data_IF_113547625544
#
_entry.id   IF_113547625544
#
_cell.length_a   1.000
_cell.length_b   1.000
_cell.length_c   1.000
_cell.angle_alpha   90.00
_cell.angle_beta   90.00
_cell.angle_gamma   90.00
#
_symmetry.space_group_name_H-M   'P 1'
#
loop_
_entity.id
_entity.type
_entity.pdbx_description
1 polymer ?
#
# COMPACT_ATOMS: atom_id res chain seq x y z
N UNK A 1 6.49 19.72 -30.42
CA UNK A 1 7.60 19.83 -28.88
C UNK A 1 6.88 19.95 -27.71
N UNK A 2 5.47 20.80 -27.46
CA UNK A 2 4.85 20.92 -26.22
C UNK A 2 3.58 20.06 -25.47
N UNK A 3 3.69 18.57 -26.24
CA UNK A 3 2.76 17.64 -26.15
C UNK A 3 3.00 16.99 -24.77
N UNK A 4 4.16 16.51 -24.85
CA UNK A 4 4.88 14.93 -24.50
C UNK A 4 5.21 15.85 -22.60
N UNK A 5 5.68 17.14 -22.94
CA UNK A 5 6.40 17.70 -21.40
C UNK A 5 4.90 17.96 -20.32
N UNK A 6 4.11 17.97 -21.05
CA UNK A 6 2.80 18.61 -20.47
C UNK A 6 2.29 17.20 -19.79
N UNK A 7 2.21 16.25 -20.56
CA UNK A 7 1.70 14.97 -19.81
C UNK A 7 2.49 14.62 -19.04
N UNK A 8 4.33 14.48 -18.95
CA UNK A 8 5.20 14.25 -18.31
C UNK A 8 4.82 14.91 -17.07
N UNK A 9 4.38 16.42 -16.55
CA UNK A 9 4.37 17.44 -15.65
C UNK A 9 2.87 17.10 -15.31
N UNK A 10 2.01 16.65 -15.81
CA UNK A 10 0.77 15.84 -15.01
C UNK A 10 1.12 14.72 -14.27
N UNK A 11 1.83 13.74 -15.15
CA UNK A 11 1.85 12.36 -14.48
C UNK A 11 2.82 12.60 -12.87
N UNK A 12 3.63 13.29 -13.15
CA UNK A 12 4.74 13.86 -11.85
C UNK A 12 3.68 14.69 -10.62
N UNK A 13 3.08 15.24 -11.00
CA UNK A 13 1.78 15.86 -9.91
C UNK A 13 1.05 14.96 -9.70
N UNK A 14 0.36 14.11 -9.68
CA UNK A 14 -0.54 13.33 -9.90
C UNK A 14 0.24 11.96 -8.57
N UNK A 15 1.12 11.89 -8.93
CA UNK A 15 2.34 10.97 -8.12
C UNK A 15 2.71 11.25 -6.77
N UNK A 16 2.86 13.04 -6.55
CA UNK A 16 2.87 13.00 -5.52
C UNK A 16 1.91 13.68 -4.72
N UNK A 17 0.78 14.07 -5.29
CA UNK A 17 -0.56 13.94 -4.84
C UNK A 17 -0.91 12.61 -3.94
N UNK A 18 -0.41 11.71 -4.75
CA UNK A 18 -0.87 10.26 -4.38
C UNK A 18 -0.07 10.07 -3.23
N UNK A 19 1.44 10.14 -3.39
CA UNK A 19 2.34 9.92 -2.29
C UNK A 19 1.76 11.00 -0.82
N UNK A 20 1.23 12.03 -1.05
CA UNK A 20 0.73 13.19 0.36
C UNK A 20 -0.68 12.02 0.72
N UNK A 21 -1.69 12.03 0.04
CA UNK A 21 -2.56 11.35 0.43
C UNK A 21 -2.54 9.67 0.99
N UNK A 22 -1.72 9.10 0.21
CA UNK A 22 -1.05 7.63 0.88
C UNK A 22 -0.15 7.74 2.27
N UNK A 23 0.54 8.97 2.50
CA UNK A 23 1.22 9.00 3.70
C UNK A 23 0.03 8.97 5.05
N UNK A 24 -0.92 9.99 4.75
CA UNK A 24 -1.94 10.88 5.76
C UNK A 24 -2.95 9.61 5.99
N UNK A 25 -3.40 8.08 4.76
CA UNK A 25 -3.85 7.25 5.09
C UNK A 25 -3.58 6.36 6.11
N UNK A 26 -2.09 5.74 5.72
CA UNK A 26 -1.19 4.78 6.37
C UNK A 26 -0.86 5.49 7.95
N UNK A 27 -0.69 6.66 8.24
CA UNK A 27 -0.48 7.73 9.41
C UNK A 27 -1.97 7.09 10.02
N UNK A 28 -3.17 6.96 9.74
CA UNK A 28 -4.11 6.38 10.71
C UNK A 28 -4.15 4.98 11.43
N UNK A 29 -3.49 3.87 10.82
CA UNK A 29 -2.75 3.00 11.24
C UNK A 29 -1.86 3.03 11.97
N UNK A 30 -1.16 3.85 12.38
CA UNK A 30 0.21 4.43 13.32
C UNK A 30 -0.63 4.64 14.92
N UNK A 31 -1.58 5.97 14.28
CA UNK A 31 -1.99 5.86 15.10
C UNK A 31 -2.85 5.15 16.16
N UNK A 32 -3.77 4.24 15.24
CA UNK A 32 -4.47 3.33 15.88
C UNK A 32 -2.95 2.23 16.86
N UNK A 33 -2.55 1.65 16.11
CA UNK A 33 -1.59 0.61 16.47
C UNK A 33 -0.69 1.45 17.86
N UNK A 34 -0.37 2.70 17.90
CA UNK A 34 0.48 3.29 19.32
C UNK A 34 -1.24 2.80 20.24
N UNK A 35 -2.51 3.81 20.22
CA UNK A 35 -3.28 3.94 20.76
C UNK A 35 -3.71 2.48 22.01
N UNK A 36 -3.48 1.46 20.87
CA UNK A 36 -3.89 0.07 21.31
C UNK A 36 -2.32 -0.83 21.74
N UNK A 37 -0.89 0.00 21.93
CA UNK A 37 0.03 -0.63 21.87
C UNK A 37 0.32 -1.73 21.36
N UNK A 38 0.16 -1.70 19.95
CA UNK A 38 0.47 -2.88 18.68
C UNK A 38 1.76 -2.37 18.41
N UNK A 39 2.82 -2.69 18.27
CA UNK A 39 4.14 -2.08 17.79
C UNK A 39 4.37 -2.65 16.02
N UNK A 40 3.91 -4.02 16.00
CA UNK A 40 3.44 -4.45 14.87
C UNK A 40 3.09 -3.69 13.81
N UNK A 41 1.76 -3.37 14.33
CA UNK A 41 1.33 -2.40 13.15
C UNK A 41 1.77 -1.36 13.03
N UNK A 42 2.63 -0.13 14.23
CA UNK A 42 3.15 0.84 13.77
C UNK A 42 4.39 0.45 13.04
N UNK A 43 5.08 -0.17 13.44
CA UNK A 43 6.31 -0.21 12.95
C UNK A 43 6.36 -0.72 11.18
N UNK A 44 5.36 -1.61 11.09
CA UNK A 44 4.72 -2.31 9.56
C UNK A 44 3.86 -1.11 8.87
N UNK A 45 3.53 -0.01 9.45
CA UNK A 45 2.46 1.30 8.75
C UNK A 45 3.91 2.18 8.58
N UNK A 46 5.04 2.04 9.11
CA UNK A 46 6.41 3.10 8.89
C UNK A 46 6.99 2.14 7.44
N UNK A 47 6.75 1.09 7.54
CA UNK A 47 7.86 0.52 6.56
C UNK A 47 6.69 0.51 5.59
N UNK A 48 5.94 0.43 5.12
CA UNK A 48 4.93 0.49 3.70
C UNK A 48 5.10 2.28 3.93
N UNK A 49 5.34 3.04 4.43
CA UNK A 49 4.99 4.37 3.75
C UNK A 49 6.69 4.93 3.43
N UNK A 50 7.84 4.22 3.84
CA UNK A 50 9.21 4.32 3.27
C UNK A 50 9.14 3.50 2.01
N UNK A 51 8.66 2.22 2.03
CA UNK A 51 8.92 1.70 0.19
C UNK A 51 7.83 2.41 -0.39
N UNK A 52 6.95 2.59 -0.23
CA UNK A 52 6.21 3.08 -1.23
C UNK A 52 6.39 4.82 -1.70
N UNK A 53 7.16 5.20 -0.71
CA UNK A 53 8.10 6.84 -0.97
C UNK A 53 8.81 6.45 -1.92
N UNK A 54 9.93 5.41 -1.64
CA UNK A 54 11.02 4.56 -2.91
C UNK A 54 10.57 4.41 -3.91
N UNK A 55 9.52 3.85 -3.87
CA UNK A 55 8.62 3.63 -5.09
C UNK A 55 8.15 4.49 -6.16
N UNK A 56 7.42 5.64 -5.52
CA UNK A 56 6.77 6.63 -6.07
C UNK A 56 8.46 7.37 -7.10
N UNK A 57 8.66 7.90 -6.12
CA UNK A 57 10.55 8.21 -6.21
C UNK A 57 10.85 7.56 -7.78
N UNK A 58 10.99 6.18 -7.30
CA UNK A 58 11.41 5.76 -9.10
C UNK A 58 10.53 5.79 -10.02
N UNK A 59 9.22 5.91 -9.70
CA UNK A 59 8.01 6.18 -10.68
C UNK A 59 8.40 7.37 -11.93
N UNK A 60 8.80 8.55 -10.85
CA UNK A 60 8.86 9.67 -11.15
C UNK A 60 10.15 9.62 -12.55
N UNK A 61 10.95 9.20 -11.98
CA UNK A 61 12.01 8.98 -12.90
C UNK A 61 11.88 7.89 -14.46
N UNK A 62 10.66 6.87 -14.43
CA UNK A 62 10.55 6.52 -15.28
C UNK A 62 10.23 7.18 -16.77
N UNK A 63 9.89 8.04 -16.79
CA UNK A 63 9.81 8.60 -18.35
C UNK A 63 10.92 9.65 -18.67
N UNK A 64 11.89 9.32 -17.95
CA UNK A 64 13.56 9.82 -18.21
C UNK A 64 14.82 8.74 -18.55
N UNK A 65 13.95 7.49 -17.67
CA UNK A 65 14.95 6.47 -17.63
C UNK A 65 14.14 5.47 -18.12
N UNK A 66 13.84 4.57 -19.38
CA UNK A 66 13.13 3.76 -20.08
C UNK A 66 13.77 2.47 -19.32
N UNK A 67 14.97 2.29 -19.06
CA UNK A 67 15.14 1.10 -18.59
C UNK A 67 14.81 0.53 -17.25
N UNK A 68 14.00 1.46 -16.36
CA UNK A 68 12.89 1.24 -14.96
C UNK A 68 12.00 0.46 -15.25
N UNK A 69 11.81 0.44 -17.04
CA UNK A 69 10.27 -0.49 -17.55
C UNK A 69 10.39 -1.97 -17.76
N UNK A 70 11.48 -2.18 -17.32
CA UNK A 70 12.10 -3.55 -17.29
C UNK A 70 11.49 -4.43 -17.25
N UNK A 71 11.21 -5.52 -17.85
CA UNK A 71 10.65 -7.08 -17.19
C UNK A 71 11.30 -7.38 -15.36
N UNK A 72 12.26 -7.63 -15.86
CA UNK A 72 13.19 -7.64 -14.57
C UNK A 72 13.08 -7.02 -13.27
N UNK A 73 12.74 -5.55 -13.63
CA UNK A 73 12.58 -4.48 -12.49
C UNK A 73 11.35 -4.55 -12.25
N UNK A 74 9.99 -5.04 -13.14
CA UNK A 74 8.71 -4.53 -12.46
C UNK A 74 8.78 -6.36 -11.96
N UNK A 75 9.35 -7.44 -11.98
CA UNK A 75 9.18 -8.99 -10.96
C UNK A 75 9.54 -7.86 -9.68
N UNK A 76 10.71 -7.53 -9.35
CA UNK A 76 11.63 -7.12 -8.25
C UNK A 76 10.32 -6.13 -7.16
N UNK A 77 9.78 -5.65 -8.41
CA UNK A 77 8.52 -4.04 -7.75
C UNK A 77 7.46 -5.18 -7.09
N UNK A 78 7.10 -5.86 -7.91
CA UNK A 78 5.94 -7.22 -7.46
C UNK A 78 6.40 -7.17 -6.29
N UNK A 79 7.39 -8.46 -6.29
CA UNK A 79 7.87 -9.13 -5.11
C UNK A 79 7.80 -8.11 -3.59
N UNK A 80 8.35 -7.45 -4.14
CA UNK A 80 9.09 -6.28 -2.76
C UNK A 80 7.62 -5.69 -2.04
N UNK A 81 6.57 -5.18 -3.08
CA UNK A 81 4.86 -4.60 -2.62
C UNK A 81 4.36 -5.87 -2.21
N UNK A 82 4.28 -7.27 -2.64
CA UNK A 82 3.66 -8.21 -1.60
C UNK A 82 4.19 -8.43 -1.03
N UNK A 83 5.41 -8.99 -0.30
CA UNK A 83 5.89 -8.94 0.94
C UNK A 83 5.23 -7.70 1.99
N UNK A 84 5.63 -6.39 1.60
CA UNK A 84 4.83 -5.31 2.19
C UNK A 84 3.09 -5.74 2.76
N UNK A 85 2.76 -6.03 1.52
CA UNK A 85 1.34 -6.27 1.90
C UNK A 85 1.26 -7.36 2.77
N UNK A 86 1.85 -8.59 2.16
CA UNK A 86 1.69 -9.73 3.67
C UNK A 86 2.01 -9.37 4.92
N UNK A 87 3.05 -8.31 5.25
CA UNK A 87 3.74 -8.15 6.58
C UNK A 87 2.56 -7.26 7.13
N UNK A 88 1.69 -5.97 6.34
CA UNK A 88 1.05 -5.31 6.65
C UNK A 88 -0.32 -5.98 6.97
N UNK A 89 -1.03 -6.70 6.73
CA UNK A 89 -1.87 -7.92 6.16
C UNK A 89 -1.91 -8.24 7.85
N UNK A 90 -0.70 -9.36 8.00
CA UNK A 90 -0.91 -9.59 9.30
C UNK A 90 -0.76 -8.89 10.74
N UNK A 91 -0.61 -7.62 10.36
CA UNK A 91 -0.63 -6.43 11.45
C UNK A 91 -1.84 -6.42 11.73
N UNK A 92 -2.93 -6.47 10.58
CA UNK A 92 -4.22 -5.54 10.68
C UNK A 92 -4.95 -6.64 11.23
N UNK A 93 -3.99 -8.09 11.29
CA UNK A 93 -5.14 -9.12 12.27
C UNK A 93 -4.70 -8.72 13.48
N UNK A 94 -4.08 -8.59 13.84
CA UNK A 94 -3.98 -7.92 15.33
C UNK A 94 -5.13 -6.47 15.76
N UNK A 95 -5.78 -6.31 15.05
CA UNK A 95 -6.97 -5.30 15.21
C UNK A 95 -8.28 -6.33 15.52
N UNK A 96 -7.94 -7.62 15.03
CA UNK A 96 -9.49 -8.46 15.07
C UNK A 96 -10.02 -8.51 16.65
N UNK A 97 -8.97 -8.28 17.81
CA UNK A 97 -9.51 -8.54 19.26
C UNK A 97 -10.89 -7.01 19.28
N UNK A 98 -9.98 -6.02 18.92
CA UNK A 98 -11.08 -5.12 18.82
C UNK A 98 -12.13 -4.47 17.37
N UNK A 99 -11.63 -4.64 16.74
CA UNK A 99 -12.65 -4.49 15.41
C UNK A 99 -13.06 -5.79 14.75
N UNK A 100 -12.96 -6.88 15.18
CA UNK A 100 -13.97 -8.27 15.05
C UNK A 100 -13.54 -8.39 13.55
N UNK A 101 -14.29 -9.08 12.98
CA UNK A 101 -14.35 -9.88 11.49
C UNK A 101 -13.98 -8.94 10.16
N UNK A 102 -13.91 -7.42 10.51
CA UNK A 102 -13.61 -6.58 9.64
C UNK A 102 -12.38 -6.19 9.34
N UNK A 103 -11.64 -6.15 10.54
CA UNK A 103 -10.12 -6.43 10.90
C UNK A 103 -9.60 -8.03 10.20
N UNK A 104 -10.40 -9.13 10.65
CA UNK A 104 -10.09 -9.71 10.17
C UNK A 104 -9.57 -10.17 8.72
N UNK A 105 -11.05 -9.72 8.11
CA UNK A 105 -11.51 -9.80 6.39
C UNK A 105 -10.00 -8.86 6.16
N UNK A 106 -9.97 -7.59 6.15
CA UNK A 106 -8.87 -6.88 5.98
C UNK A 106 -8.07 -7.29 6.00
N UNK A 107 -7.31 -8.03 6.83
CA UNK A 107 -5.92 -8.73 6.88
C UNK A 107 -5.78 -9.88 5.93
N UNK A 108 -6.61 -10.49 6.14
CA UNK A 108 -6.60 -12.00 4.97
C UNK A 108 -6.61 -11.55 3.70
N UNK A 109 -7.63 -10.80 3.69
CA UNK A 109 -7.36 -9.98 1.91
C UNK A 109 -5.84 -9.44 1.51
N UNK A 110 -5.70 -8.82 2.03
CA UNK A 110 -4.06 -8.49 1.98
C UNK A 110 -3.04 -9.79 2.06
N UNK A 111 -3.23 -10.31 2.58
CA UNK A 111 -2.14 -11.64 2.74
C UNK A 111 -2.29 -12.33 1.28
N UNK A 112 -3.88 -12.45 0.73
CA UNK A 112 -3.98 -13.28 -0.38
C UNK A 112 -3.78 -12.38 -1.32
N UNK A 113 -4.34 -10.95 -1.48
CA UNK A 113 -3.48 -9.94 -2.62
C UNK A 113 -1.86 -9.49 -2.37
N UNK A 114 -1.15 -10.36 -1.74
CA UNK A 114 0.24 -9.87 -1.60
C UNK A 114 0.94 -11.15 -2.21
N UNK A 115 0.06 -12.38 -1.42
CA UNK A 115 1.14 -13.78 -1.78
C UNK A 115 0.37 -13.80 -3.84
N UNK A 116 -0.51 -13.52 -4.13
CA UNK A 116 -0.98 -13.23 -5.68
C UNK A 116 0.79 -12.10 -5.97
N UNK A 117 1.03 -11.19 -5.71
CA UNK A 117 1.68 -10.37 -5.93
C UNK A 117 3.04 -11.49 -6.05
N UNK A 118 3.19 -11.72 -5.38
CA UNK A 118 4.58 -12.63 -4.95
C UNK A 118 4.90 -13.53 -5.89
N UNK A 119 3.65 -14.12 -6.43
CA UNK A 119 3.52 -15.34 -7.56
C UNK A 119 3.49 -14.97 -8.77
N UNK A 120 3.68 -13.38 -8.68
CA UNK A 120 3.89 -12.89 -10.11
C UNK A 120 3.07 -13.29 -11.36
N UNK A 121 3.15 -14.31 -11.42
CA UNK A 121 1.76 -15.10 -12.97
C UNK A 121 0.44 -14.40 -12.22
N UNK A 122 -0.06 -14.39 -10.71
CA UNK A 122 -1.26 -13.97 -10.34
C UNK A 122 -1.58 -12.83 -9.89
N UNK A 123 -0.38 -11.76 -10.11
CA UNK A 123 -0.42 -10.40 -9.72
C UNK A 123 -1.56 -9.83 -10.33
N UNK A 124 -2.59 -9.78 -11.17
CA UNK A 124 -3.82 -9.65 -11.87
C UNK A 124 -4.85 -9.77 -10.98
N UNK A 125 -4.70 -10.77 -10.04
CA UNK A 125 -5.68 -11.37 -8.63
C UNK A 125 -5.74 -10.09 -7.16
N UNK A 126 -4.30 -9.84 -7.24
CA UNK A 126 -3.82 -8.68 -6.55
C UNK A 126 -4.20 -7.35 -6.94
N UNK A 127 -4.41 -7.41 -7.94
CA UNK A 127 -4.59 -5.76 -8.39
C UNK A 127 -5.80 -5.55 -8.46
N UNK A 128 -6.80 -6.68 -8.67
CA UNK A 128 -8.09 -6.46 -8.10
C UNK A 128 -8.85 -6.70 -7.06
N UNK A 129 -7.81 -7.43 -6.44
CA UNK A 129 -8.07 -7.06 -4.45
C UNK A 129 -7.88 -5.76 -4.14
N UNK A 130 -7.20 -4.82 -4.45
CA UNK A 130 -6.38 -3.97 -4.16
C UNK A 130 -7.48 -2.56 -3.80
N UNK A 131 -8.73 -3.06 -4.97
CA UNK A 131 -10.27 -1.80 -4.32
C UNK A 131 -10.75 -2.33 -3.21
N UNK A 132 -11.47 -3.28 -3.22
CA UNK A 132 -11.78 -4.40 -2.05
C UNK A 132 -11.58 -4.07 -0.49
N UNK A 133 -9.84 -4.51 -0.64
CA UNK A 133 -9.05 -3.93 0.49
C UNK A 133 -8.77 -2.42 1.14
N UNK A 134 -8.64 -1.47 -0.29
CA UNK A 134 -8.45 0.01 0.22
C UNK A 134 -9.98 0.58 0.91
N UNK A 135 -11.05 -0.13 0.39
CA UNK A 135 -12.41 0.29 1.37
C UNK A 135 -12.64 -0.34 2.31
N UNK A 136 -12.37 -1.68 2.49
CA UNK A 136 -11.91 -2.02 4.10
C UNK A 136 -11.46 -1.51 5.39
N UNK A 137 -9.77 -1.26 4.94
CA UNK A 137 -9.23 -0.37 5.27
C UNK A 137 -9.69 1.18 6.09
N UNK A 138 -10.46 1.71 4.99
CA UNK A 138 -11.17 2.75 5.17
C UNK A 138 -12.31 2.80 6.00
N UNK A 139 -13.02 1.82 6.09
CA UNK A 139 -13.91 1.37 6.87
C UNK A 139 -13.31 1.39 8.54
N UNK A 140 -12.07 0.45 8.44
CA UNK A 140 -11.69 0.11 9.38
C UNK A 140 -11.06 1.39 10.26
N UNK A 141 -10.46 2.13 9.42
CA UNK A 141 -10.00 3.79 10.56
C UNK A 141 -11.14 4.45 10.73
N UNK A 142 -12.31 4.61 9.92
CA UNK A 142 -13.31 5.00 10.40
C UNK A 142 -14.27 4.58 11.47
N UNK A 143 -14.30 3.21 11.92
CA UNK A 143 -14.36 2.68 12.93
C UNK A 143 -13.59 2.93 14.22
N UNK A 144 -12.31 2.93 13.35
CA UNK A 144 -11.63 3.24 14.98
C UNK A 144 -11.79 4.36 15.05
N UNK A 145 -11.54 5.77 14.66
CA UNK A 145 -11.93 6.72 15.18
C UNK A 145 -13.43 6.80 15.87
N UNK A 146 -13.98 5.74 15.68
CA UNK A 146 -15.14 5.68 16.23
C UNK A 146 -15.32 5.40 18.09
N UNK A 147 -14.51 4.65 18.07
CA UNK A 147 -13.93 3.88 19.19
C UNK A 147 -12.65 4.12 20.11
N UNK A 148 -11.86 5.24 19.88
CA UNK A 148 -10.44 5.65 20.10
C UNK A 148 -10.08 7.01 20.29
#
# INVERSE_FOLDING_TARGET
>A
MSGDENFVMIYVISLLIYLLIFIFFIRGFILIGKKLKIPLLVNLSYLTIIVNTIWTIFQIFTPIYPQLTNLFYQILVLLTFGIIIILFGISLLKLEKKFGSIAKATGILNIIAGISFVTVILSFIGLLLIIPISILEIILLFRASKKL
#
